data_IF_065713521025
#
_entry.id   IF_065713521025
#
_cell.length_a   1.000
_cell.length_b   1.000
_cell.length_c   1.000
_cell.angle_alpha   90.00
_cell.angle_beta   90.00
_cell.angle_gamma   90.00
#
_symmetry.space_group_name_H-M   'P 1'
#
loop_
_entity.id
_entity.type
_entity.pdbx_description
1 polymer ?
#
# COMPACT_ATOMS: atom_id res chain seq x y z
N UNK A 1 17.34 -24.80 0.03
CA UNK A 1 15.64 -24.42 -0.29
C UNK A 1 14.57 -24.54 0.48
N UNK A 2 13.92 -23.66 1.13
CA UNK A 2 12.58 -23.44 1.88
C UNK A 2 11.70 -24.44 1.49
N UNK A 3 10.76 -25.20 2.25
CA UNK A 3 10.35 -26.52 2.52
C UNK A 3 9.04 -26.37 1.74
N UNK A 4 8.70 -26.54 0.52
CA UNK A 4 7.27 -26.29 0.13
C UNK A 4 6.01 -26.92 0.76
N UNK A 5 6.45 -28.27 1.23
CA UNK A 5 5.72 -29.08 2.20
C UNK A 5 5.02 -28.05 3.85
N UNK A 6 3.71 -28.48 4.02
CA UNK A 6 3.15 -27.64 5.43
C UNK A 6 3.67 -28.49 6.39
N UNK A 7 4.14 -28.09 7.45
CA UNK A 7 4.23 -28.06 8.52
C UNK A 7 2.45 -28.73 9.59
N UNK A 8 3.19 -29.70 10.48
CA UNK A 8 2.11 -29.53 11.58
C UNK A 8 1.57 -28.41 11.69
N UNK A 9 2.29 -27.55 12.50
CA UNK A 9 2.09 -26.49 12.97
C UNK A 9 1.57 -25.83 12.11
N UNK A 10 2.10 -25.40 11.01
CA UNK A 10 1.72 -24.66 9.37
C UNK A 10 0.11 -24.69 9.48
N UNK A 11 0.01 -26.11 9.67
CA UNK A 11 -1.45 -26.83 8.77
C UNK A 11 -2.77 -26.66 10.01
N UNK A 12 -2.44 -26.41 10.93
CA UNK A 12 -3.21 -25.88 12.42
C UNK A 12 -3.32 -24.49 12.10
N UNK A 13 -2.75 -23.39 11.46
CA UNK A 13 -2.85 -22.21 12.00
C UNK A 13 -2.46 -21.71 10.73
N UNK A 14 -3.19 -20.45 10.54
CA UNK A 14 -3.69 -19.79 9.12
C UNK A 14 -2.43 -18.46 9.22
N UNK A 15 -2.63 -18.10 10.30
CA UNK A 15 -1.11 -17.14 10.80
C UNK A 15 -0.09 -17.73 10.56
N UNK A 16 0.62 -19.11 10.93
CA UNK A 16 1.61 -19.74 10.59
C UNK A 16 1.97 -19.66 9.00
N UNK A 17 0.82 -20.59 8.21
CA UNK A 17 0.70 -20.43 7.01
C UNK A 17 0.91 -19.33 6.08
N UNK A 18 0.81 -17.98 6.54
CA UNK A 18 1.20 -16.87 6.13
C UNK A 18 2.29 -16.65 6.44
N UNK A 19 2.49 -16.58 7.68
CA UNK A 19 3.91 -16.07 8.00
C UNK A 19 5.04 -17.11 7.23
N UNK A 20 4.49 -18.13 6.65
CA UNK A 20 5.87 -19.36 5.85
C UNK A 20 5.52 -18.44 4.14
N UNK A 21 4.25 -18.14 3.94
CA UNK A 21 3.99 -17.40 2.49
C UNK A 21 5.25 -16.48 2.53
N UNK A 22 5.40 -15.37 3.31
CA UNK A 22 6.17 -14.42 3.43
C UNK A 22 7.62 -14.88 3.61
N UNK A 23 8.29 -16.06 4.30
CA UNK A 23 9.27 -16.97 4.23
C UNK A 23 9.54 -17.36 2.90
N UNK A 24 8.54 -17.77 1.94
CA UNK A 24 9.16 -18.18 0.79
C UNK A 24 8.79 -17.36 -0.43
N UNK A 25 8.58 -16.20 -0.30
CA UNK A 25 8.65 -15.32 -1.40
C UNK A 25 9.87 -14.63 -1.92
N UNK A 26 10.51 -15.36 -2.65
CA UNK A 26 11.64 -15.77 -3.27
C UNK A 26 11.75 -14.61 -3.95
N UNK A 27 10.89 -13.79 -4.59
CA UNK A 27 10.44 -12.76 -5.25
C UNK A 27 10.63 -11.17 -5.08
N UNK A 28 10.11 -11.32 -3.32
CA UNK A 28 10.47 -10.27 -2.54
C UNK A 28 11.45 -9.27 -3.06
N UNK A 29 11.22 -8.02 -3.29
CA UNK A 29 12.22 -6.64 -3.46
C UNK A 29 12.62 -6.67 -2.14
N UNK A 30 13.60 -6.40 -1.70
CA UNK A 30 14.68 -5.64 -0.97
C UNK A 30 14.77 -4.24 -0.82
N UNK A 31 14.33 -3.67 0.21
CA UNK A 31 14.42 -2.00 0.21
C UNK A 31 15.78 -1.34 0.32
N UNK A 32 16.09 0.09 -0.58
CA UNK A 32 17.41 0.02 -0.96
C UNK A 32 18.07 -0.41 -1.96
N UNK A 33 17.81 -1.41 -2.30
CA UNK A 33 18.65 -2.38 -3.47
C UNK A 33 17.93 -2.32 -4.83
N UNK A 34 16.26 -2.98 -4.47
CA UNK A 34 15.46 -3.03 -5.61
C UNK A 34 14.32 -1.27 -6.19
N UNK A 35 13.69 -0.72 -4.61
CA UNK A 35 13.29 0.00 -4.30
C UNK A 35 13.93 1.21 -3.31
N UNK A 36 13.54 2.44 -3.56
CA UNK A 36 13.85 3.17 -2.33
C UNK A 36 12.02 3.83 -2.05
N UNK A 37 11.68 4.06 -0.66
CA UNK A 37 10.78 5.06 -0.61
C UNK A 37 11.09 6.48 0.01
N UNK A 38 10.29 7.60 -0.53
CA UNK A 38 10.83 8.76 0.10
C UNK A 38 9.42 9.04 0.97
N UNK A 39 9.31 8.40 1.86
CA UNK A 39 8.05 8.38 2.79
C UNK A 39 7.23 9.99 2.98
N UNK A 40 8.54 10.86 3.54
CA UNK A 40 8.51 12.17 2.94
C UNK A 40 7.98 12.79 4.91
N UNK A 41 7.19 13.41 5.51
CA UNK A 41 6.65 14.12 6.18
C UNK A 41 5.43 12.92 6.99
N UNK A 42 5.85 12.45 8.16
CA UNK A 42 4.50 11.64 8.51
C UNK A 42 3.64 12.31 8.74
N UNK A 43 2.06 11.80 8.66
CA UNK A 43 1.06 12.52 8.84
C UNK A 43 0.24 11.44 10.01
N UNK A 44 -0.53 12.05 10.34
CA UNK A 44 -1.92 11.16 10.87
C UNK A 44 -3.45 11.12 9.83
N UNK A 45 -3.77 10.04 10.26
CA UNK A 45 -4.82 9.25 9.28
C UNK A 45 -6.28 10.74 8.86
N UNK A 46 -6.32 11.64 10.19
CA UNK A 46 -7.06 12.42 10.46
C UNK A 46 -6.83 13.87 9.24
N UNK A 47 -5.56 13.88 8.88
CA UNK A 47 -5.21 15.16 8.49
C UNK A 47 -5.26 14.83 6.89
N UNK A 48 -6.39 15.54 6.34
CA UNK A 48 -6.29 15.36 4.77
C UNK A 48 -5.25 16.57 4.02
N UNK A 49 -4.93 17.40 4.98
CA UNK A 49 -3.51 18.27 4.29
C UNK A 49 -2.41 17.18 3.19
N UNK A 50 -2.15 17.90 1.57
CA UNK A 50 -1.08 17.21 1.52
C UNK A 50 0.18 17.98 2.43
N UNK A 51 1.00 16.79 2.80
CA UNK A 51 2.50 16.73 3.25
C UNK A 51 3.18 16.39 2.49
N UNK A 52 3.23 15.78 1.68
CA UNK A 52 3.99 14.84 0.16
C UNK A 52 4.05 15.87 -1.14
N UNK A 53 5.05 16.32 -1.07
CA UNK A 53 5.31 17.28 -2.59
C UNK A 53 5.66 16.40 -3.60
N UNK A 54 6.59 15.41 -3.78
CA UNK A 54 7.10 14.56 -4.24
C UNK A 54 6.27 13.04 -3.96
N UNK A 55 6.73 12.02 -5.11
CA UNK A 55 6.57 10.65 -5.56
C UNK A 55 7.37 9.91 -3.97
N UNK A 56 5.71 8.89 -3.52
CA UNK A 56 6.24 7.73 -2.77
C UNK A 56 7.41 6.96 -3.15
N UNK A 57 7.73 6.76 -4.53
CA UNK A 57 8.55 5.74 -4.91
C UNK A 57 9.49 6.95 -5.66
N UNK A 58 10.61 6.81 -4.44
CA UNK A 58 12.03 7.74 -5.11
C UNK A 58 12.93 6.31 -6.61
N UNK A 59 12.80 5.10 -6.03
CA UNK A 59 13.08 4.28 -7.60
C UNK A 59 12.40 2.70 -7.30
N UNK A 60 12.17 2.45 -8.40
CA UNK A 60 12.17 0.74 -8.72
C UNK A 60 13.17 0.84 -9.67
N UNK A 61 14.08 -0.30 -9.24
CA UNK A 61 15.02 -0.67 -10.30
C UNK A 61 14.71 -1.47 -11.43
N UNK A 62 15.43 -0.81 -12.50
CA UNK A 62 14.46 -1.60 -13.75
C UNK A 62 14.17 -3.28 -13.64
N UNK A 63 15.48 -4.01 -13.24
CA UNK A 63 15.49 -5.55 -13.63
C UNK A 63 14.61 -5.85 -12.74
N UNK A 64 13.65 -5.42 -12.17
CA UNK A 64 12.48 -5.64 -11.52
C UNK A 64 11.36 -5.96 -12.45
N UNK A 65 11.17 -5.66 -14.07
CA UNK A 65 9.89 -5.51 -14.48
C UNK A 65 10.41 -6.61 -15.89
N UNK A 66 11.64 -7.15 -15.62
CA UNK A 66 12.29 -8.07 -16.09
C UNK A 66 12.04 -9.43 -15.65
N UNK A 67 11.24 -9.34 -14.07
CA UNK A 67 10.89 -10.91 -13.38
C UNK A 67 9.72 -11.43 -14.34
N UNK A 68 9.37 -12.41 -14.48
CA UNK A 68 8.36 -12.88 -14.76
C UNK A 68 6.98 -12.19 -15.00
N UNK A 69 6.64 -12.74 -13.12
CA UNK A 69 5.53 -12.39 -12.41
C UNK A 69 5.17 -10.75 -12.15
N UNK A 70 6.25 -10.30 -11.90
CA UNK A 70 6.26 -8.92 -12.17
C UNK A 70 5.64 -8.08 -13.82
N UNK A 71 6.71 -8.70 -14.66
CA UNK A 71 6.37 -8.02 -16.05
C UNK A 71 4.93 -8.84 -16.47
N UNK A 72 4.10 -10.15 -16.48
CA UNK A 72 2.87 -10.92 -16.55
C UNK A 72 2.01 -9.59 -15.91
N UNK A 73 2.64 -9.00 -14.97
CA UNK A 73 1.26 -8.18 -14.29
C UNK A 73 1.12 -6.74 -14.86
N UNK A 74 2.38 -6.61 -15.00
CA UNK A 74 2.15 -4.97 -15.43
C UNK A 74 1.17 -5.03 -17.35
N UNK A 75 1.78 -6.43 -17.81
CA UNK A 75 1.11 -6.31 -19.07
C UNK A 75 -0.60 -6.87 -19.18
N UNK A 76 -1.26 -7.00 -17.63
CA UNK A 76 -2.46 -7.16 -17.56
C UNK A 76 -2.76 -5.77 -16.61
N UNK A 77 -2.11 -4.97 -16.10
CA UNK A 77 -2.67 -3.62 -15.57
C UNK A 77 -2.65 -2.52 -16.74
N UNK A 78 -1.69 -3.15 -17.93
CA UNK A 78 -2.02 -1.96 -18.72
C UNK A 78 -3.50 -2.42 -19.67
N UNK A 79 -3.94 -3.49 -19.28
CA UNK A 79 -5.96 -3.66 -20.18
C UNK A 79 -6.92 -2.92 -19.37
N UNK A 80 -6.43 -2.02 -17.63
CA UNK A 80 -8.26 -2.06 -17.47
C UNK A 80 -8.36 -0.62 -17.21
N UNK A 81 -9.36 -0.23 -17.17
CA UNK A 81 -9.75 1.39 -17.03
C UNK A 81 -10.17 1.66 -15.62
N UNK A 82 -9.87 2.27 -15.11
CA UNK A 82 -10.39 2.99 -13.57
C UNK A 82 -12.06 2.74 -13.33
N UNK A 83 -12.29 3.25 -14.26
CA UNK A 83 -14.14 3.55 -14.69
C UNK A 83 -15.08 1.84 -14.89
N UNK A 84 -15.92 2.12 -13.53
CA UNK A 84 -16.80 0.71 -13.18
C UNK A 84 -18.09 0.74 -14.32
N UNK A 85 -18.71 -0.23 -14.39
CA UNK A 85 -20.34 0.14 -14.97
C UNK A 85 -19.98 0.11 -16.74
N UNK A 86 -18.92 -0.03 -17.09
CA UNK A 86 -19.28 -0.47 -18.79
C UNK A 86 -18.71 -1.80 -18.69
N UNK A 87 -19.53 -2.45 -20.05
CA UNK A 87 -19.55 -4.08 -19.80
C UNK A 87 -18.07 -4.37 -20.38
N UNK A 88 -17.19 -4.78 -19.76
CA UNK A 88 -15.80 -5.57 -20.42
C UNK A 88 -16.04 -6.32 -21.42
N UNK A 89 -15.38 -6.87 -22.91
CA UNK A 89 -15.36 -7.81 -23.92
C UNK A 89 -14.22 -8.40 -23.17
N UNK A 90 -13.83 -9.34 -22.69
CA UNK A 90 -12.37 -10.10 -22.88
C UNK A 90 -12.13 -10.47 -24.12
N UNK A 91 -11.34 -9.79 -24.27
CA UNK A 91 -10.49 -10.45 -25.98
C UNK A 91 -9.83 -11.43 -25.38
N UNK A 92 -9.69 -12.20 -26.77
CA UNK A 92 -8.51 -13.25 -26.71
C UNK A 92 -7.12 -13.07 -26.36
N UNK A 93 -6.81 -11.64 -26.43
CA UNK A 93 -5.60 -11.36 -26.17
C UNK A 93 -5.38 -11.51 -24.98
N UNK A 94 -6.39 -10.82 -24.05
CA UNK A 94 -6.66 -10.84 -22.52
C UNK A 94 -6.84 -11.79 -21.50
N UNK A 95 -7.40 -12.96 -22.70
CA UNK A 95 -7.49 -14.37 -21.78
C UNK A 95 -6.15 -14.87 -22.07
N UNK A 96 -5.33 -14.82 -23.55
CA UNK A 96 -3.55 -15.16 -22.91
C UNK A 96 -3.25 -14.50 -21.88
N UNK A 97 -2.93 -13.40 -21.87
CA UNK A 97 -2.34 -12.47 -20.69
C UNK A 97 -2.81 -13.08 -18.94
N UNK A 98 -4.54 -13.59 -19.08
CA UNK A 98 -4.34 -13.87 -17.62
C UNK A 98 -4.22 -15.05 -17.83
N UNK A 99 -4.47 -16.32 -18.88
CA UNK A 99 -3.47 -17.73 -18.87
C UNK A 99 -1.98 -17.61 -18.45
N UNK A 100 -1.14 -16.82 -18.93
CA UNK A 100 0.09 -16.59 -19.29
C UNK A 100 0.63 -15.83 -17.54
N UNK A 101 -0.04 -15.09 -17.50
CA UNK A 101 0.18 -14.97 -15.28
C UNK A 101 -0.27 -15.81 -14.59
N UNK A 102 -1.63 -16.14 -14.61
CA UNK A 102 -1.50 -17.77 -14.13
C UNK A 102 -0.60 -18.85 -13.82
N UNK A 103 -0.14 -19.29 -15.24
CA UNK A 103 0.79 -20.16 -15.30
C UNK A 103 2.34 -19.77 -14.66
N UNK A 104 2.43 -18.60 -15.22
CA UNK A 104 3.95 -18.12 -14.58
C UNK A 104 3.75 -18.27 -12.52
N UNK A 105 2.56 -17.82 -12.23
CA UNK A 105 2.63 -17.54 -10.14
C UNK A 105 2.34 -19.01 -9.94
N UNK A 106 1.68 -19.98 -11.05
CA UNK A 106 1.38 -21.22 -10.14
C UNK A 106 2.38 -22.13 -9.85
N UNK A 107 3.79 -21.52 -10.45
CA UNK A 107 4.97 -22.67 -10.48
C UNK A 107 5.76 -22.17 -9.51
N UNK A 108 5.73 -20.54 -8.86
CA UNK A 108 6.26 -20.07 -7.60
C UNK A 108 6.11 -21.04 -6.50
N UNK A 109 7.12 -20.51 -5.39
CA UNK A 109 7.33 -21.51 -4.41
C UNK A 109 5.91 -21.21 -3.40
N UNK A 110 5.57 -19.33 -2.92
CA UNK A 110 4.15 -19.32 -2.66
C UNK A 110 3.00 -19.77 -2.95
N UNK A 111 3.19 -20.02 -4.45
CA UNK A 111 1.53 -20.69 -4.72
C UNK A 111 1.82 -22.26 -4.46
N UNK A 112 2.75 -22.99 -5.00
CA UNK A 112 2.82 -24.13 -4.55
C UNK A 112 2.49 -24.53 -2.91
N UNK A 113 3.31 -24.08 -2.04
CA UNK A 113 2.96 -24.17 -0.80
C UNK A 113 1.36 -23.70 -0.45
N UNK A 114 1.05 -22.80 -0.88
CA UNK A 114 -0.79 -22.27 -0.96
C UNK A 114 -1.58 -23.38 -1.37
N UNK A 115 -1.51 -24.16 -2.58
CA UNK A 115 -2.07 -25.43 -3.13
C UNK A 115 -1.75 -26.41 -1.85
N UNK A 116 -0.94 -26.61 -1.46
CA UNK A 116 -0.13 -28.33 -0.70
C UNK A 116 -1.07 -27.85 0.72
N UNK A 117 -1.21 -26.21 1.09
CA UNK A 117 -1.80 -26.39 2.48
C UNK A 117 -3.31 -26.56 2.36
N UNK A 118 -3.75 -26.10 1.40
CA UNK A 118 -5.26 -26.33 1.06
C UNK A 118 -5.27 -27.51 0.92
N UNK A 119 -4.97 -28.70 0.30
CA UNK A 119 -5.14 -29.70 -0.05
C UNK A 119 -5.14 -30.73 1.01
N UNK A 120 -4.14 -30.33 1.95
CA UNK A 120 -4.11 -31.14 3.09
C UNK A 120 -4.98 -30.75 4.44
N UNK A 121 -5.68 -29.28 4.25
CA UNK A 121 -6.68 -29.03 5.07
C UNK A 121 -7.36 -29.70 4.84
N UNK A 122 -7.99 -30.02 3.61
CA UNK A 122 -9.19 -30.77 2.87
C UNK A 122 -10.38 -29.05 2.41
N UNK A 123 -9.35 -28.29 2.11
CA UNK A 123 -9.90 -26.99 1.27
C UNK A 123 -10.00 -27.27 0.04
N UNK A 124 -9.36 -27.89 -0.74
CA UNK A 124 -9.42 -27.61 -1.87
C UNK A 124 -9.19 -28.99 -2.00
N UNK A 125 -9.23 -30.11 -3.11
CA UNK A 125 -9.30 -30.90 -4.24
C UNK A 125 -8.80 -31.15 -5.28
N UNK A 126 -7.80 -31.59 -5.50
CA UNK A 126 -6.94 -31.63 -7.06
C UNK A 126 -5.42 -31.17 -6.95
N UNK A 127 -5.34 -31.79 -8.35
CA UNK A 127 -3.84 -31.18 -8.62
C UNK A 127 -3.37 -29.73 -8.82
N UNK A 128 -2.65 -29.14 -9.50
CA UNK A 128 -1.73 -27.57 -9.96
C UNK A 128 -2.88 -27.73 -10.84
N UNK A 129 -3.14 -28.17 -11.31
CA UNK A 129 -3.69 -27.76 -12.94
C UNK A 129 -5.21 -27.71 -12.51
N UNK A 130 -5.86 -28.31 -12.20
CA UNK A 130 -7.08 -27.85 -10.83
C UNK A 130 -7.27 -26.72 -10.26
N UNK A 131 -5.93 -26.67 -9.74
CA UNK A 131 -6.11 -25.37 -8.87
C UNK A 131 -5.66 -24.06 -9.73
N UNK A 132 -4.80 -24.40 -10.81
CA UNK A 132 -5.34 -23.16 -11.67
C UNK A 132 -6.65 -23.01 -12.57
N UNK A 133 -7.52 -23.90 -12.12
CA UNK A 133 -8.68 -23.57 -13.27
C UNK A 133 -9.64 -22.98 -11.98
N UNK A 134 -9.18 -23.32 -10.90
CA UNK A 134 -9.21 -22.08 -9.11
C UNK A 134 -9.64 -21.20 -9.54
N UNK A 135 -8.06 -20.86 -9.64
CA UNK A 135 -7.73 -19.23 -9.29
C UNK A 135 -7.83 -18.70 -10.81
N UNK A 136 -8.31 -19.53 -11.72
CA UNK A 136 -8.63 -18.70 -13.03
C UNK A 136 -10.45 -18.22 -12.73
N UNK A 137 -10.84 -19.17 -12.24
CA UNK A 137 -12.34 -19.26 -12.02
C UNK A 137 -12.56 -17.67 -10.60
N UNK A 138 -11.34 -18.07 -9.76
CA UNK A 138 -11.76 -16.72 -8.01
C UNK A 138 -11.33 -15.27 -8.71
N UNK A 139 -9.94 -15.18 -9.31
CA UNK A 139 -9.76 -13.94 -9.73
C UNK A 139 -10.04 -13.06 -11.38
N UNK A 140 -9.95 -14.03 -11.98
CA UNK A 140 -10.44 -13.80 -13.46
C UNK A 140 -11.89 -13.83 -13.99
N UNK A 141 -12.62 -14.97 -13.20
CA UNK A 141 -14.04 -14.94 -13.33
C UNK A 141 -15.21 -13.67 -13.46
N UNK A 142 -15.37 -13.22 -14.27
CA UNK A 142 -16.44 -12.10 -14.36
C UNK A 142 -17.58 -11.46 -14.05
N UNK A 143 -18.27 -11.08 -12.93
CA UNK A 143 -19.37 -10.94 -12.45
C UNK A 143 -20.23 -9.62 -12.25
N UNK A 144 -21.58 -9.99 -12.13
CA UNK A 144 -22.30 -8.43 -12.29
C UNK A 144 -22.31 -8.05 -11.47
N UNK A 145 -21.49 -6.31 -10.90
CA UNK A 145 -21.36 -5.20 -10.06
C UNK A 145 -22.33 -4.16 -10.09
N UNK A 146 -22.24 -3.66 -11.13
CA UNK A 146 -23.03 -2.50 -12.46
C UNK A 146 -23.90 -3.08 -13.27
N UNK A 147 -23.08 -3.62 -14.54
CA UNK A 147 -23.71 -4.31 -15.45
C UNK A 147 -22.85 -6.07 -15.57
N UNK A 148 -23.67 -6.80 -16.23
CA UNK A 148 -23.47 -7.83 -16.28
C UNK A 148 -21.90 -8.57 -16.94
N UNK A 149 -21.20 -8.92 -15.83
CA UNK A 149 -20.13 -9.32 -16.84
C UNK A 149 -18.69 -8.13 -16.15
N UNK A 150 -19.04 -7.10 -15.54
CA UNK A 150 -18.24 -6.33 -15.74
C UNK A 150 -17.62 -6.20 -14.46
N UNK A 151 -17.05 -6.39 -14.01
CA UNK A 151 -15.14 -6.58 -13.13
C UNK A 151 -15.23 -8.21 -12.73
N UNK A 152 -13.78 -8.24 -12.02
CA UNK A 152 -13.43 -9.54 -11.68
C UNK A 152 -12.70 -9.04 -10.41
N UNK A 153 -12.23 -10.26 -9.60
CA UNK A 153 -11.68 -10.47 -8.37
C UNK A 153 -9.85 -10.01 -8.21
N UNK A 154 -9.21 -9.76 -9.79
CA UNK A 154 -8.29 -9.09 -10.17
C UNK A 154 -8.12 -7.59 -10.27
N UNK A 155 -9.23 -7.76 -10.92
CA UNK A 155 -9.41 -5.64 -11.12
C UNK A 155 -9.40 -5.06 -9.32
N UNK A 156 -10.13 -5.71 -8.64
CA UNK A 156 -10.40 -5.08 -7.66
C UNK A 156 -9.59 -5.11 -6.39
N UNK A 157 -8.35 -6.27 -6.75
CA UNK A 157 -7.48 -6.21 -5.95
C UNK A 157 -6.73 -5.49 -6.44
N UNK A 158 -6.06 -5.59 -7.84
CA UNK A 158 -4.52 -5.46 -8.35
C UNK A 158 -4.56 -4.29 -8.99
N UNK A 159 -5.61 -3.78 -9.51
CA UNK A 159 -6.32 -2.66 -10.62
C UNK A 159 -7.19 -1.19 -9.14
N UNK A 160 -7.67 -1.38 -8.47
CA UNK A 160 -8.58 -0.77 -8.04
C UNK A 160 -9.53 0.02 -8.91
N UNK A 161 -10.50 0.24 -8.56
CA UNK A 161 -11.65 0.94 -9.38
C UNK A 161 -12.36 2.32 -8.46
N UNK A 162 -13.00 3.30 -9.39
CA UNK A 162 -13.52 4.21 -8.76
C UNK A 162 -15.19 3.95 -9.42
N UNK A 163 -15.75 3.67 -7.70
CA UNK A 163 -17.20 3.55 -8.01
C UNK A 163 -17.57 4.85 -7.18
N UNK A 164 -18.80 5.55 -7.41
CA UNK A 164 -19.34 6.52 -6.95
C UNK A 164 -18.83 7.92 -6.43
N UNK A 165 -17.67 8.27 -7.23
CA UNK A 165 -16.70 9.15 -6.72
C UNK A 165 -15.78 8.58 -5.82
N UNK A 166 -15.80 7.50 -5.24
CA UNK A 166 -15.15 6.67 -4.21
C UNK A 166 -13.94 5.59 -4.68
N UNK A 167 -12.57 5.76 -4.86
CA UNK A 167 -11.44 4.75 -4.90
C UNK A 167 -12.00 3.74 -4.43
N UNK A 168 -12.16 2.60 -4.65
CA UNK A 168 -12.04 1.23 -3.68
C UNK A 168 -11.24 0.62 -4.08
N UNK A 169 -10.47 -0.02 -3.80
CA UNK A 169 -9.03 -1.15 -4.02
C UNK A 169 -7.84 0.00 -3.65
N UNK A 170 -7.35 -0.68 -5.17
CA UNK A 170 -5.82 0.25 -5.46
C UNK A 170 -5.12 0.17 -3.95
N UNK A 171 -4.77 -1.23 -3.48
CA UNK A 171 -3.88 -1.62 -2.16
C UNK A 171 -2.57 -1.92 -2.69
N UNK A 172 -2.67 -2.41 -3.79
CA UNK A 172 -1.56 -3.21 -4.70
C UNK A 172 -0.28 -2.06 -4.86
N UNK A 173 0.82 -2.62 -4.43
CA UNK A 173 2.07 -1.52 -4.75
C UNK A 173 2.33 -1.27 -5.72
N UNK A 174 2.36 -2.09 -6.83
CA UNK A 174 2.93 -2.42 -8.38
C UNK A 174 1.92 -1.35 -9.10
N UNK A 175 0.68 -1.40 -9.07
CA UNK A 175 -0.47 -0.79 -9.23
C UNK A 175 0.22 1.24 -9.08
N UNK A 176 -0.28 1.03 -7.46
CA UNK A 176 0.12 2.57 -7.11
C UNK A 176 1.86 2.87 -7.50
N UNK A 177 2.68 2.33 -7.88
CA UNK A 177 3.74 2.62 -8.62
C UNK A 177 3.60 3.12 -10.10
N UNK A 178 2.93 2.45 -10.83
CA UNK A 178 2.21 2.26 -11.91
C UNK A 178 1.78 3.67 -12.42
N UNK A 179 0.64 4.20 -11.34
CA UNK A 179 -0.20 5.00 -11.61
C UNK A 179 0.53 6.39 -11.17
N UNK A 180 1.63 6.52 -10.08
CA UNK A 180 2.25 7.61 -9.67
C UNK A 180 2.96 8.14 -11.02
N UNK A 181 3.99 6.71 -11.77
CA UNK A 181 5.26 7.21 -12.77
C UNK A 181 4.06 8.18 -13.91
N UNK A 182 2.61 7.87 -13.79
CA UNK A 182 2.08 8.40 -14.98
C UNK A 182 1.23 9.73 -14.59
N UNK A 183 2.04 10.16 -13.45
CA UNK A 183 1.11 11.25 -13.03
C UNK A 183 -0.64 11.35 -12.64
N UNK A 184 -1.04 9.65 -12.51
CA UNK A 184 -2.57 9.98 -12.27
C UNK A 184 -2.63 9.71 -10.89
N UNK A 185 -1.65 9.57 -9.49
CA UNK A 185 -1.69 8.94 -8.58
C UNK A 185 -0.78 10.56 -7.78
N UNK A 186 -1.34 11.30 -6.90
CA UNK A 186 -0.52 12.18 -6.36
C UNK A 186 -0.82 11.60 -4.66
N UNK A 187 1.05 11.29 -4.29
CA UNK A 187 0.50 10.65 -3.33
C UNK A 187 0.89 11.43 -2.03
N UNK A 188 0.17 11.64 -1.04
CA UNK A 188 -0.29 12.74 -0.01
C UNK A 188 0.15 12.54 1.65
N UNK A 189 0.81 11.80 1.40
CA UNK A 189 1.59 11.58 2.55
C UNK A 189 1.40 10.31 3.90
N UNK A 190 2.71 9.88 4.02
CA UNK A 190 2.61 8.25 5.28
C UNK A 190 1.81 8.61 6.59
N UNK A 191 1.02 7.55 6.61
CA UNK A 191 0.50 7.68 7.64
C UNK A 191 1.08 6.78 8.68
N UNK A 192 1.49 7.40 9.99
CA UNK A 192 2.43 6.72 10.76
C UNK A 192 1.79 5.67 11.52
N UNK A 193 2.51 4.26 11.18
CA UNK A 193 2.39 3.31 11.71
C UNK A 193 2.05 3.08 13.49
N UNK A 194 0.89 2.36 13.68
CA UNK A 194 0.76 2.27 15.38
C UNK A 194 1.70 0.89 15.63
N UNK A 195 1.84 -0.03 14.75
CA UNK A 195 3.58 -0.87 14.94
C UNK A 195 4.42 -0.85 13.47
N UNK A 196 5.50 -0.97 13.86
CA UNK A 196 6.63 -1.05 12.72
C UNK A 196 6.87 -2.55 12.87
N UNK A 197 7.27 -3.39 11.83
CA UNK A 197 8.15 -4.46 11.67
C UNK A 197 9.59 -4.20 11.55
N UNK A 198 10.14 -3.12 11.43
CA UNK A 198 11.11 -3.18 11.21
C UNK A 198 11.86 -2.59 12.57
N UNK A 199 13.03 -2.82 12.49
CA UNK A 199 13.65 -2.26 14.18
C UNK A 199 13.73 -0.75 14.43
N UNK A 200 13.20 -0.21 15.40
CA UNK A 200 12.95 1.14 16.07
C UNK A 200 13.88 2.23 15.63
N UNK A 201 15.33 1.37 15.41
CA UNK A 201 16.29 2.48 14.60
C UNK A 201 16.43 2.96 13.18
N UNK A 202 16.08 1.67 12.75
CA UNK A 202 15.77 1.77 10.85
C UNK A 202 14.96 3.09 10.47
N UNK A 203 14.77 3.45 9.21
CA UNK A 203 14.35 4.26 9.16
C UNK A 203 12.95 3.95 8.60
N UNK A 204 11.85 4.79 8.41
CA UNK A 204 10.23 4.53 7.92
C UNK A 204 10.31 3.86 6.67
N UNK A 205 11.26 4.56 5.50
CA UNK A 205 11.48 3.75 4.42
C UNK A 205 11.34 2.39 3.32
N UNK A 206 12.14 1.95 4.91
CA UNK A 206 12.47 0.42 4.90
C UNK A 206 11.03 -0.52 5.19
N UNK A 207 10.08 0.09 5.63
CA UNK A 207 8.73 -0.59 6.35
C UNK A 207 8.05 -1.52 4.77
N UNK A 208 7.77 -2.66 5.27
CA UNK A 208 7.36 -2.92 3.78
C UNK A 208 5.30 -3.28 4.09
N UNK A 209 5.38 -3.12 5.28
CA UNK A 209 3.41 -2.42 5.34
C UNK A 209 3.19 -0.71 5.82
N UNK A 210 3.38 -0.33 4.44
CA UNK A 210 2.65 1.48 4.57
C UNK A 210 1.46 1.45 4.27
N UNK A 211 1.29 2.43 5.69
CA UNK A 211 0.05 3.31 5.10
C UNK A 211 0.10 4.54 4.75
N UNK A 212 -1.03 4.71 3.87
CA UNK A 212 -0.58 6.17 2.95
C UNK A 212 -2.23 6.97 2.68
N UNK A 213 -1.53 7.89 2.46
CA UNK A 213 -3.39 8.82 1.71
C UNK A 213 -2.46 9.38 0.27
N UNK A 214 -3.80 9.37 -1.16
CA UNK A 214 -3.13 9.76 -2.27
C UNK A 214 -4.60 10.03 -2.90
N UNK A 215 -4.42 10.73 -4.14
CA UNK A 215 -5.35 11.31 -4.87
C UNK A 215 -5.14 11.05 -6.08
N UNK A 216 -6.06 10.13 -6.58
CA UNK A 216 -6.18 9.45 -7.89
C UNK A 216 -7.08 10.46 -9.18
N UNK A 217 -6.47 10.91 -9.70
CA UNK A 217 -6.90 12.20 -10.19
C UNK A 217 -7.41 13.36 -9.32
N UNK A 218 -9.21 13.12 -10.01
CA UNK A 218 -9.93 14.26 -8.80
C UNK A 218 -10.64 13.61 -7.31
N UNK A 219 -9.58 12.22 -7.42
CA UNK A 219 -10.90 11.46 -6.21
C UNK A 219 -9.64 11.26 -5.43
N UNK A 220 -10.21 11.40 -3.65
CA UNK A 220 -9.45 11.20 -3.03
C UNK A 220 -9.50 10.09 -1.67
N UNK A 221 -8.16 9.23 -1.79
CA UNK A 221 -8.74 7.69 -0.77
C UNK A 221 -8.17 8.16 0.48
N UNK A 222 -8.24 8.30 1.23
CA UNK A 222 -7.83 8.93 2.73
C UNK A 222 -6.67 8.09 3.10
N UNK A 223 -7.12 6.67 3.31
CA UNK A 223 -6.15 5.69 4.09
C UNK A 223 -6.03 4.32 2.85
N UNK A 224 -5.22 4.34 2.20
CA UNK A 224 -4.78 3.11 1.62
C UNK A 224 -3.27 2.20 2.39
N UNK A 225 -3.60 1.02 2.91
CA UNK A 225 -2.37 0.09 3.16
C UNK A 225 -1.86 -1.06 2.33
N UNK A 226 -0.93 -0.84 2.03
CA UNK A 226 0.02 -1.62 1.12
C UNK A 226 1.38 -2.74 1.71
N UNK A 227 1.33 -3.73 1.14
CA UNK A 227 2.52 -4.49 1.35
C UNK A 227 3.67 -4.24 0.42
N UNK A 228 4.31 -3.57 0.25
CA UNK A 228 5.63 -2.82 -0.07
C UNK A 228 6.55 -3.79 -0.80
N UNK A 229 6.84 -3.96 -1.85
CA UNK A 229 8.14 -4.82 -2.38
C UNK A 229 7.35 -6.58 -2.38
N UNK A 230 6.80 -6.35 -2.08
CA UNK A 230 6.63 -8.54 -2.33
C UNK A 230 6.10 -8.62 -3.59
N UNK A 231 6.06 -10.16 -3.86
CA UNK A 231 6.00 -10.26 -5.40
C UNK A 231 4.22 -10.73 -5.58
N UNK A 232 4.04 -10.07 -7.27
CA UNK A 232 2.43 -10.64 -7.17
C UNK A 232 1.84 -12.05 -6.57
N UNK A 233 2.92 -13.21 -6.97
CA UNK A 233 2.39 -14.63 -6.67
C UNK A 233 1.88 -14.47 -4.80
N UNK A 234 2.79 -13.37 -4.37
CA UNK A 234 2.79 -13.76 -2.97
C UNK A 234 1.39 -12.92 -2.27
N UNK A 235 1.10 -11.95 -3.20
CA UNK A 235 -0.27 -10.94 -2.56
C UNK A 235 -1.27 -12.16 -3.15
N UNK A 236 -0.99 -12.68 -4.59
CA UNK A 236 -2.43 -13.63 -4.77
C UNK A 236 -2.60 -15.49 -4.18
N UNK A 237 -1.01 -15.47 -3.48
CA UNK A 237 -1.40 -16.92 -2.93
C UNK A 237 -1.78 -16.40 -1.55
N UNK A 238 -1.59 -15.29 -0.29
CA UNK A 238 -2.20 -14.99 0.60
C UNK A 238 -3.39 -14.63 0.89
N UNK A 239 -3.91 -13.85 -0.63
CA UNK A 239 -5.12 -13.59 -0.83
C UNK A 239 -6.65 -14.34 -0.89
N UNK A 240 -5.68 -15.79 -1.58
CA UNK A 240 -5.91 -16.90 -1.81
C UNK A 240 -6.62 -18.02 -0.81
N UNK A 241 -5.21 -17.73 0.00
CA UNK A 241 -5.04 -18.72 1.26
C UNK A 241 -6.43 -18.43 2.29
N UNK A 242 -6.09 -16.69 2.57
CA UNK A 242 -7.58 -16.28 3.76
C UNK A 242 -8.36 -16.32 3.03
N UNK A 243 -8.72 -15.87 1.37
CA UNK A 243 -10.25 -16.48 1.36
C UNK A 243 -10.60 -17.77 1.51
N UNK A 244 -10.12 -18.76 1.32
CA UNK A 244 -10.76 -20.07 0.90
C UNK A 244 -10.91 -21.11 2.48
N UNK A 245 -10.19 -20.43 3.57
CA UNK A 245 -9.83 -21.00 4.62
C UNK A 245 -10.01 -20.14 5.34
N UNK A 246 -10.28 -18.22 5.45
CA UNK A 246 -10.12 -17.12 6.99
C UNK A 246 -11.96 -16.97 6.21
N UNK A 247 -11.69 -15.62 7.30
CA UNK A 247 -13.14 -15.07 7.70
C UNK A 247 -12.86 -14.01 6.44
N UNK A 248 -13.19 -12.95 6.97
CA UNK A 248 -13.90 -11.27 6.37
C UNK A 248 -12.35 -10.64 6.58
N UNK A 249 -12.38 -11.17 8.02
CA UNK A 249 -11.32 -10.61 8.80
C UNK A 249 -10.09 -11.52 9.40
N UNK A 250 -9.03 -11.35 8.92
CA UNK A 250 -7.70 -12.50 8.88
C UNK A 250 -6.75 -11.55 9.72
N UNK A 251 -6.63 -11.57 10.89
CA UNK A 251 -5.59 -11.13 12.14
C UNK A 251 -4.35 -12.24 11.78
N UNK A 252 -3.38 -11.86 10.91
CA UNK A 252 -2.07 -13.13 10.86
C UNK A 252 -0.78 -12.18 10.60
N UNK A 253 0.35 -12.75 10.97
CA UNK A 253 1.66 -12.55 11.10
C UNK A 253 2.37 -12.59 9.52
N UNK A 254 2.87 -11.64 9.12
CA UNK A 254 3.36 -12.02 7.72
C UNK A 254 5.00 -11.16 7.90
N UNK A 255 5.98 -11.94 8.24
CA UNK A 255 7.25 -11.73 8.80
C UNK A 255 7.20 -10.86 10.23
N UNK A 256 7.92 -9.71 9.88
CA UNK A 256 7.78 -8.78 11.07
C UNK A 256 6.48 -8.30 11.50
N UNK A 257 5.14 -8.08 10.88
CA UNK A 257 4.19 -7.36 10.20
C UNK A 257 2.68 -8.20 11.04
N UNK A 258 2.47 -7.52 11.73
CA UNK A 258 1.50 -8.58 13.00
C UNK A 258 0.30 -6.84 11.89
N UNK A 259 -0.76 -7.86 10.80
CA UNK A 259 -1.72 -6.95 10.40
C UNK A 259 -3.00 -7.95 9.90
N UNK A 260 -4.21 -7.09 9.62
CA UNK A 260 -5.48 -8.35 8.89
C UNK A 260 -5.44 -8.11 7.52
N UNK A 261 -5.39 -9.38 7.52
CA UNK A 261 -5.78 -9.89 5.35
C UNK A 261 -7.53 -9.39 6.00
N UNK A 262 -8.13 -8.40 5.08
CA UNK A 262 -9.37 -8.28 4.86
C UNK A 262 -9.53 -9.02 3.52
N UNK A 263 -10.85 -9.99 3.65
CA UNK A 263 -11.23 -10.67 1.90
C UNK A 263 -12.77 -10.06 2.48
N UNK A 264 -13.29 -9.64 1.44
CA UNK A 264 -14.28 -9.78 1.24
C UNK A 264 -14.99 -10.47 -0.02
N UNK A 265 -16.04 -10.79 -0.37
CA UNK A 265 -16.87 -11.91 -1.11
C UNK A 265 -17.57 -11.15 -2.20
N UNK A 266 -17.86 -11.86 -3.53
CA UNK A 266 -18.55 -11.73 -4.26
C UNK A 266 -19.72 -13.00 -4.50
N UNK A 267 -20.56 -12.85 -4.45
CA UNK A 267 -21.88 -14.05 -4.99
C UNK A 267 -22.02 -14.44 -3.70
N UNK A 268 -22.16 -16.19 -3.81
CA UNK A 268 -23.07 -17.05 -3.09
C UNK A 268 -22.80 -18.80 -3.77
N UNK A 269 -22.65 -19.42 -2.68
CA UNK A 269 -22.57 -20.97 -2.48
C UNK A 269 -21.39 -20.92 -3.83
N UNK A 270 -21.46 -21.96 -4.51
CA UNK A 270 -20.69 -22.11 -5.38
C UNK A 270 -20.14 -21.29 -6.30
N UNK A 271 -20.77 -20.31 -6.45
CA UNK A 271 -20.42 -19.02 -7.15
C UNK A 271 -19.86 -18.09 -6.44
N UNK A 272 -18.86 -18.38 -5.41
CA UNK A 272 -18.66 -17.18 -4.75
C UNK A 272 -17.23 -17.22 -5.17
N UNK A 273 -16.70 -15.67 -5.73
CA UNK A 273 -15.26 -15.51 -5.99
C UNK A 273 -14.84 -14.07 -5.27
N UNK A 274 -13.84 -13.88 -5.17
CA UNK A 274 -13.04 -12.81 -4.88
C UNK A 274 -13.58 -11.59 -5.00
N UNK A 275 -13.99 -10.52 -4.04
CA UNK A 275 -14.38 -9.37 -4.00
C UNK A 275 -13.62 -8.14 -4.32
N UNK A 276 -12.81 -8.25 -2.84
CA UNK A 276 -11.67 -7.30 -2.56
C UNK A 276 -10.86 -8.31 -1.56
N UNK A 277 -9.80 -7.86 -1.27
CA UNK A 277 -8.67 -8.43 -0.42
C UNK A 277 -7.76 -7.54 -0.36
N UNK A 278 -7.09 -7.00 0.96
CA UNK A 278 -6.25 -5.91 0.86
C UNK A 278 -5.40 -6.12 2.55
N UNK A 279 -4.40 -5.63 2.80
CA UNK A 279 -3.91 -5.51 4.21
C UNK A 279 -4.23 -4.42 4.58
N UNK A 280 -4.68 -4.68 6.31
CA UNK A 280 -4.96 -3.59 7.21
C UNK A 280 -4.28 -3.18 8.46
N UNK A 281 -3.42 -2.18 8.45
CA UNK A 281 -2.36 -1.90 9.57
C UNK A 281 -3.31 -2.07 11.07
N UNK A 282 -2.89 -2.96 11.88
CA UNK A 282 -3.70 -3.15 13.21
C UNK A 282 -3.09 -2.13 14.15
N UNK A 283 -4.01 -1.95 15.29
CA UNK A 283 -3.69 -1.29 16.44
C UNK A 283 -2.74 -1.84 17.36
N UNK A 284 -2.20 -0.94 18.48
CA UNK A 284 -1.52 -1.91 18.83
C UNK A 284 -2.17 -2.91 19.94
N UNK A 285 -0.98 -3.58 20.30
CA UNK A 285 -1.63 -4.87 20.82
C UNK A 285 -1.98 -3.93 22.61
N UNK A 286 -2.40 -5.02 23.84
CA UNK A 286 -2.23 -4.47 24.60
C UNK A 286 -0.90 -4.13 25.78
N UNK A 287 0.12 -5.30 25.25
CA UNK A 287 1.06 -5.31 25.75
C UNK A 287 2.02 -4.63 25.11
N UNK A 288 1.40 -4.24 23.94
CA UNK A 288 2.65 -3.11 23.03
C UNK A 288 2.53 -1.37 23.72
N UNK A 289 0.77 -1.64 23.84
CA UNK A 289 0.42 -0.18 24.55
C UNK A 289 0.97 -0.04 26.13
N UNK A 290 1.17 -0.79 26.52
CA UNK A 290 1.38 -1.09 28.09
C UNK A 290 2.88 -0.27 27.73
N UNK A 291 3.43 -1.17 27.36
CA UNK A 291 5.40 -0.91 26.90
C UNK A 291 5.21 0.80 26.41
N UNK A 292 4.46 1.11 25.69
CA UNK A 292 4.77 2.46 25.25
C UNK A 292 4.72 3.28 25.92
N UNK A 293 3.65 2.83 27.41
CA UNK A 293 3.09 4.26 27.75
C UNK A 293 3.74 3.50 28.97
N UNK A 294 4.59 2.83 29.68
CA UNK A 294 5.69 2.28 30.56
C UNK A 294 6.54 3.47 30.02
N UNK A 295 7.05 3.53 28.47
CA UNK A 295 8.42 3.79 27.98
C UNK A 295 8.37 5.47 28.07
N UNK A 296 7.04 5.99 27.91
CA UNK A 296 6.88 7.47 28.14
C UNK A 296 6.62 7.68 29.49
N UNK A 297 6.19 7.11 30.13
CA UNK A 297 6.13 7.46 31.88
C UNK A 297 8.10 7.31 32.51
N UNK A 298 8.62 6.39 31.60
CA UNK A 298 10.21 6.37 32.12
C UNK A 298 10.92 7.80 32.08
N UNK A 299 10.52 8.02 30.50
CA UNK A 299 10.89 9.26 29.89
C UNK A 299 10.78 10.11 30.51
N UNK A 300 9.42 10.42 30.66
CA UNK A 300 9.12 11.54 31.64
C UNK A 300 9.71 11.93 32.91
N UNK A 301 9.57 10.51 33.63
CA UNK A 301 10.44 10.45 34.85
C UNK A 301 11.40 10.83 34.90
N UNK A 302 12.59 10.46 34.27
CA UNK A 302 13.73 10.99 33.85
C UNK A 302 14.14 12.34 33.47
N UNK A 303 12.80 13.09 32.78
CA UNK A 303 13.37 14.61 32.62
C UNK A 303 13.19 15.12 33.85
N UNK A 304 12.00 14.71 34.51
CA UNK A 304 11.31 15.29 35.94
C UNK A 304 12.57 15.31 36.93
N UNK A 305 13.30 14.19 37.04
CA UNK A 305 14.54 13.98 38.26
C UNK A 305 15.70 14.47 37.71
N UNK A 306 15.86 14.54 36.52
CA UNK A 306 17.31 15.08 35.72
C UNK A 306 17.02 16.75 34.97
N UNK A 307 16.33 17.69 35.43
CA UNK A 307 15.84 18.97 35.25
C UNK A 307 17.26 19.59 33.87
N UNK A 308 18.22 19.06 34.32
CA UNK A 308 19.54 19.80 33.95
C UNK A 308 20.81 18.78 32.59
N UNK A 309 19.52 18.01 32.77
CA UNK A 309 20.19 17.30 31.01
C UNK A 309 19.31 17.77 29.74
N UNK A 310 18.82 18.46 30.04
CA UNK A 310 18.54 19.10 28.79
C UNK A 310 19.23 20.31 28.48
N UNK A 311 20.64 20.50 27.64
CA UNK A 311 21.82 21.82 27.34
C UNK A 311 23.32 20.95 26.58
N UNK A 312 22.98 19.68 26.92
CA UNK A 312 24.50 19.25 26.32
C UNK A 312 24.79 18.50 25.38
N UNK A 313 23.65 18.31 23.90
CA UNK A 313 23.99 17.93 22.79
C UNK A 313 24.66 18.99 21.93
N UNK A 314 25.96 19.05 21.60
CA UNK A 314 26.57 19.92 20.48
C UNK A 314 25.64 19.86 19.33
N UNK A 315 25.24 21.45 18.87
CA UNK A 315 24.58 21.37 17.89
C UNK A 315 25.11 20.13 16.60
N UNK A 316 24.55 19.59 15.72
CA UNK A 316 25.31 18.92 15.08
C UNK A 316 25.99 19.57 14.12
N UNK A 317 27.23 19.03 13.57
CA UNK A 317 27.98 20.10 12.25
C UNK A 317 27.26 20.30 11.38
N UNK A 318 27.57 21.18 10.71
CA UNK A 318 26.78 21.95 9.32
C UNK A 318 26.90 20.66 8.56
N UNK A 319 25.71 20.18 8.34
CA UNK A 319 25.53 19.80 7.11
C UNK A 319 24.95 17.80 7.26
N UNK A 320 24.35 18.21 8.61
CA UNK A 320 23.42 16.94 8.96
C UNK A 320 22.07 17.13 9.40
N UNK A 321 21.50 16.16 8.39
CA UNK A 321 20.20 15.96 7.72
C UNK A 321 18.77 16.05 8.60
N UNK A 322 19.23 16.47 10.26
CA UNK A 322 18.32 16.80 11.11
C UNK A 322 18.78 18.96 11.41
N UNK A 323 18.32 19.42 10.12
CA UNK A 323 18.23 21.14 10.68
C UNK A 323 17.46 22.07 9.82
N UNK A 324 16.56 23.16 9.83
CA UNK A 324 16.39 23.98 9.08
C UNK A 324 17.14 24.15 8.04
N UNK A 325 17.05 24.21 7.10
CA UNK A 325 17.74 24.88 5.90
C UNK A 325 18.49 26.37 6.72
N UNK A 326 19.59 26.64 5.74
CA UNK A 326 20.29 27.94 5.81
C UNK A 326 19.77 28.94 5.40
N UNK A 327 19.21 30.04 6.01
CA UNK A 327 19.15 31.78 5.60
C UNK A 327 17.57 31.81 5.86
N UNK A 328 17.42 32.56 6.67
CA UNK A 328 16.77 34.03 7.14
C UNK A 328 17.84 34.36 8.52
N UNK A 329 18.46 35.44 8.20
CA UNK A 329 19.09 36.51 9.15
C UNK A 329 17.44 36.86 10.24
N UNK A 330 17.77 36.50 11.54
CA UNK A 330 17.29 37.18 12.32
C UNK A 330 17.05 38.72 12.14
N UNK A 331 16.20 39.73 12.55
CA UNK A 331 16.32 40.98 12.94
C UNK A 331 15.55 40.76 14.28
N UNK A 332 16.10 41.44 15.06
CA UNK A 332 15.71 41.87 16.24
C UNK A 332 14.75 42.29 16.98
N UNK A 333 13.83 41.79 17.86
CA UNK A 333 12.74 42.09 18.91
C UNK A 333 12.48 43.80 18.60
N UNK A 334 11.35 44.18 18.40
CA UNK A 334 10.25 45.36 18.89
C UNK A 334 9.04 44.71 19.77
N UNK A 335 9.33 45.96 20.82
CA UNK A 335 8.26 45.69 22.04
C UNK A 335 6.66 45.95 21.60
N UNK A 336 6.18 44.84 22.53
CA UNK A 336 4.78 44.88 22.33
C UNK A 336 3.85 46.49 22.99
N UNK A 337 3.58 47.30 22.66
CA UNK A 337 2.75 47.84 23.09
C UNK A 337 1.07 47.68 23.04
N UNK A 338 0.74 47.28 24.13
CA UNK A 338 -1.08 47.36 24.38
C UNK A 338 -1.78 48.31 24.15
N UNK A 339 -2.65 48.66 23.32
CA UNK A 339 -3.59 49.35 23.53
C UNK A 339 -5.05 48.64 23.08
N UNK A 340 -6.39 48.73 23.99
CA UNK A 340 -7.60 48.67 23.92
C UNK A 340 -8.48 49.03 22.92
N UNK A 341 -9.66 48.15 23.17
CA UNK A 341 -10.74 48.66 22.72
C UNK A 341 -11.10 49.23 20.94
N UNK A 342 -12.43 48.93 20.05
CA UNK A 342 -13.71 48.16 20.66
C UNK A 342 -14.27 47.84 19.44
N UNK A 343 -15.20 47.44 19.29
CA UNK A 343 -16.55 46.66 18.12
C UNK A 343 -16.16 47.69 16.67
N UNK A 344 -16.96 47.26 15.90
CA UNK A 344 -18.31 47.08 15.03
C UNK A 344 -18.62 46.18 13.75
N UNK A 345 -19.79 45.50 13.10
CA UNK A 345 -19.73 44.90 12.02
C UNK A 345 -19.86 45.67 11.23
N UNK A 346 -20.03 45.41 9.60
CA UNK A 346 -21.18 44.94 8.93
C UNK A 346 -20.58 44.25 7.46
N UNK A 347 -21.23 43.26 6.95
CA UNK A 347 -21.16 42.54 5.62
C UNK A 347 -20.97 43.88 4.13
N UNK A 348 -20.57 43.02 3.69
CA UNK A 348 -20.74 42.75 1.80
C UNK A 348 -20.17 42.28 0.83
N UNK A 349 -21.02 41.56 0.01
CA UNK A 349 -19.82 40.67 -1.04
C UNK A 349 -19.76 41.72 -2.53
N UNK A 350 -18.50 41.69 -3.20
CA UNK A 350 -18.93 42.03 -5.12
C UNK A 350 -17.65 41.41 -5.39
N UNK A 351 -17.51 40.45 -6.59
CA UNK A 351 -15.78 39.80 -7.53
C UNK A 351 -15.96 40.94 -8.43
N UNK A 352 -15.28 40.75 -9.51
CA UNK A 352 -14.37 40.35 -9.35
C UNK A 352 -13.19 40.88 -10.60
N UNK A 353 -11.75 40.77 -10.37
CA UNK A 353 -11.11 40.78 -12.11
C UNK A 353 -9.76 41.21 -11.32
N UNK A 354 -8.71 39.96 -11.47
CA UNK A 354 -7.23 40.33 -12.05
C UNK A 354 -6.51 38.73 -12.49
N UNK A 355 -6.31 38.68 -13.80
CA UNK A 355 -5.17 38.12 -14.39
C UNK A 355 -4.19 38.03 -14.19
N UNK A 356 -3.20 37.05 -14.04
CA UNK A 356 -1.54 37.38 -13.61
C UNK A 356 -1.31 35.59 -13.75
N UNK A 357 -0.05 35.62 -14.78
CA UNK A 357 0.25 35.10 -15.88
C UNK A 357 0.85 33.20 -15.83
N UNK A 358 0.58 32.78 -16.74
CA UNK A 358 1.09 31.33 -17.41
C UNK A 358 2.83 31.42 -16.42
N UNK A 359 3.11 30.06 -15.59
CA UNK A 359 3.95 29.86 -15.43
C UNK A 359 4.74 29.05 -16.39
N UNK A 360 5.57 29.22 -16.61
CA UNK A 360 7.29 28.20 -17.81
C UNK A 360 6.51 26.74 -17.23
N UNK A 361 6.66 25.81 -18.53
CA UNK A 361 6.94 24.26 -18.44
C UNK A 361 8.50 24.18 -18.30
N UNK A 362 8.58 23.25 -17.82
CA UNK A 362 9.61 22.47 -18.17
C UNK A 362 10.32 21.13 -18.98
N UNK A 363 11.03 22.08 -20.02
CA UNK A 363 11.50 21.22 -21.40
C UNK A 363 12.34 20.33 -20.56
N UNK A 364 11.88 18.96 -20.00
CA UNK A 364 12.64 17.80 -20.35
C UNK A 364 12.41 17.22 -21.20
N UNK A 365 13.12 16.60 -22.12
CA UNK A 365 13.11 15.57 -23.32
C UNK A 365 12.80 14.02 -22.75
N UNK A 366 11.84 13.50 -22.91
CA UNK A 366 11.15 12.08 -22.93
C UNK A 366 10.00 12.38 -22.46
N UNK A 367 8.78 13.11 -23.12
CA UNK A 367 7.35 12.35 -23.57
C UNK A 367 7.51 12.24 -24.79
N UNK A 368 7.27 10.90 -25.35
CA UNK A 368 6.65 10.35 -26.40
C UNK A 368 5.87 8.64 -26.32
N UNK A 369 4.95 9.04 -25.73
CA UNK A 369 4.41 7.52 -25.43
C UNK A 369 4.70 6.45 -26.87
N UNK A 370 5.37 5.58 -26.78
CA UNK A 370 5.53 4.68 -27.39
C UNK A 370 4.09 3.15 -26.92
N UNK A 371 3.42 3.31 -27.44
CA UNK A 371 2.67 2.19 -28.03
C UNK A 371 3.68 0.84 -28.19
N UNK A 372 3.31 -0.32 -27.76
CA UNK A 372 3.76 -1.44 -27.39
C UNK A 372 2.69 -2.51 -27.91
#
# INVERSE_FOLDING_TARGET
MARVSPTFAELQSLSAACNKLWALDTNRLEPNVHYELNVQEGKNAFVRGDVAREALFAFVHPSVFERPTFKLLFELLDNYERETGISERVTPRELAENNAFLNAVIETTPMRYAHAWLVKNKKFTGDLSDFKKKLEFLWFGLYRREVRNDSSGFEHVFVGELKNGKICGCHNWLQVYNEERHGRIDYMGYIRPRQRGCRFMEPHSKEQLITFQFQWEDNMKPVSTSLIGVSPEFEMALYTLCFLNGQENNQVQLGPYLCNIKCFSFGRGKDTRIGTAFPEALPLTEAQAATKIQAIMRGSRTRILNPNVRRQAPPPPLGAAWGPPPGVVATSIVQVKVYSATTVSVDSCIHPGAAAPAGTKPTGAWAQPRKW
#
